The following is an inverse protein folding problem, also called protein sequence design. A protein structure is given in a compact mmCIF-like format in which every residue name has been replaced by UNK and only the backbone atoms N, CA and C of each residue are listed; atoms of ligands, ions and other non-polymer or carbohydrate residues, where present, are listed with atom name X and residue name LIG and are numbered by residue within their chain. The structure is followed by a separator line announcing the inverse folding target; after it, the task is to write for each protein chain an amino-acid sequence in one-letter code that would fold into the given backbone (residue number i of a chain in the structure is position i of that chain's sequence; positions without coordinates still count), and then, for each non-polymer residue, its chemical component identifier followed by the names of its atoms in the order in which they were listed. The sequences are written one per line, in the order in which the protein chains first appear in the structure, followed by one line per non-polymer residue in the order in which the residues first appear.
data_IF_593388785925
#
_entry.id   IF_593388785925
#
_cell.length_a   1.000
_cell.length_b   1.000
_cell.length_c   1.000
_cell.angle_alpha   90.00
_cell.angle_beta   90.00
_cell.angle_gamma   90.00
#
_symmetry.space_group_name_H-M   'P 1'
#
loop_
_entity.id
_entity.type
_entity.pdbx_description
1 polymer ?
#
# COMPACT_ATOMS: atom_id res chain seq x y z
N UNK A 1 -25.82 18.73 -49.44
CA UNK A 1 -24.94 17.28 -50.14
C UNK A 1 -23.74 17.18 -49.50
N UNK A 2 -23.39 17.08 -48.26
CA UNK A 2 -22.03 17.13 -47.29
C UNK A 2 -21.59 16.12 -47.70
N UNK A 3 -20.84 15.54 -49.06
CA UNK A 3 -19.62 14.06 -48.82
C UNK A 3 -18.79 14.52 -47.74
N UNK A 4 -18.98 13.69 -46.91
CA UNK A 4 -17.89 13.23 -45.73
C UNK A 4 -16.77 12.47 -46.63
N UNK A 5 -15.30 12.93 -47.01
CA UNK A 5 -14.08 12.58 -46.65
C UNK A 5 -13.85 11.65 -46.06
N UNK A 6 -14.40 10.51 -46.11
CA UNK A 6 -13.46 9.43 -45.30
C UNK A 6 -12.56 8.95 -45.37
N UNK A 7 -11.01 9.77 -45.39
CA UNK A 7 -10.03 9.77 -45.21
C UNK A 7 -9.44 8.27 -44.90
N UNK A 8 -9.22 7.06 -46.03
CA UNK A 8 -8.24 6.00 -45.85
C UNK A 8 -7.24 5.93 -44.78
N UNK A 9 -6.91 6.27 -43.39
CA UNK A 9 -5.72 6.15 -42.57
C UNK A 9 -5.11 5.49 -42.80
N UNK A 10 -3.87 5.55 -43.05
CA UNK A 10 -2.76 4.41 -43.41
C UNK A 10 -2.52 3.68 -42.30
N UNK A 11 -3.27 2.08 -42.43
CA UNK A 11 -3.66 0.76 -40.95
C UNK A 11 -2.55 -0.25 -41.16
N UNK A 12 -1.71 -0.49 -40.31
CA UNK A 12 -1.42 -2.40 -40.37
C UNK A 12 -2.43 -2.51 -39.39
N UNK A 13 -2.41 -3.71 -39.38
CA UNK A 13 -3.46 -4.47 -39.66
C UNK A 13 -3.05 -6.38 -39.41
N UNK A 14 -3.74 -7.08 -39.09
CA UNK A 14 -3.11 -8.84 -39.31
C UNK A 14 -4.29 -9.91 -39.38
N UNK A 15 -4.18 -10.88 -40.39
CA UNK A 15 -5.42 -11.55 -40.68
C UNK A 15 -4.71 -12.42 -40.51
N UNK A 16 -5.39 -13.90 -40.57
CA UNK A 16 -5.11 -14.98 -40.28
C UNK A 16 -5.44 -15.62 -39.19
N UNK A 17 -5.41 -15.85 -38.33
CA UNK A 17 -6.08 -16.06 -37.06
C UNK A 17 -7.16 -15.06 -36.39
N UNK A 18 -8.53 -15.91 -36.97
CA UNK A 18 -9.34 -15.37 -36.72
C UNK A 18 -10.08 -15.46 -34.93
N UNK A 19 -9.45 -16.34 -34.47
CA UNK A 19 -9.83 -16.96 -32.92
C UNK A 19 -9.32 -16.07 -31.87
N UNK A 20 -7.89 -15.36 -32.43
CA UNK A 20 -7.20 -14.66 -31.28
C UNK A 20 -7.33 -13.16 -31.83
N UNK A 21 -7.58 -12.41 -31.00
CA UNK A 21 -7.08 -10.72 -31.77
C UNK A 21 -6.03 -10.52 -31.16
N UNK A 22 -5.26 -9.32 -32.15
CA UNK A 22 -3.81 -8.74 -32.05
C UNK A 22 -4.34 -7.68 -30.89
N UNK A 23 -3.39 -8.15 -29.76
CA UNK A 23 -3.22 -7.51 -28.79
C UNK A 23 -2.23 -6.13 -29.39
N UNK A 24 -3.03 -4.91 -28.96
CA UNK A 24 -2.00 -3.40 -29.10
C UNK A 24 -1.93 -3.04 -28.49
N UNK A 25 -0.37 -2.46 -28.44
CA UNK A 25 0.10 -2.15 -27.04
C UNK A 25 0.92 -0.87 -27.44
N UNK A 26 0.94 1.48 -27.12
CA UNK A 26 1.27 2.04 -27.46
C UNK A 26 2.51 2.02 -26.60
N UNK A 27 3.90 1.87 -27.23
CA UNK A 27 5.13 2.13 -26.27
C UNK A 27 5.12 3.72 -26.25
N UNK A 28 6.23 3.46 -24.77
CA UNK A 28 6.58 4.84 -24.45
C UNK A 28 7.03 5.59 -25.39
N UNK A 29 7.04 6.99 -25.42
CA UNK A 29 7.45 7.99 -26.66
C UNK A 29 9.32 7.63 -27.00
N UNK A 30 9.58 7.40 -26.36
CA UNK A 30 11.40 7.78 -26.15
C UNK A 30 11.44 6.11 -26.93
N UNK A 31 10.74 4.95 -27.11
CA UNK A 31 10.90 4.09 -27.89
C UNK A 31 11.37 4.25 -29.31
N UNK A 32 10.50 5.21 -30.10
CA UNK A 32 10.45 5.73 -31.48
C UNK A 32 9.56 4.82 -31.89
N UNK A 33 8.56 3.99 -31.53
CA UNK A 33 7.80 2.93 -32.40
C UNK A 33 6.25 3.42 -32.01
N UNK A 34 5.82 3.52 -33.03
CA UNK A 34 4.15 4.09 -33.14
C UNK A 34 3.46 3.08 -32.34
N UNK A 35 3.92 1.32 -32.40
CA UNK A 35 2.82 0.25 -32.05
C UNK A 35 3.63 -0.68 -31.54
N UNK A 36 3.09 -1.41 -30.68
CA UNK A 36 4.20 -2.99 -30.26
C UNK A 36 2.68 -3.98 -30.45
N UNK A 37 2.70 -4.97 -31.54
CA UNK A 37 1.38 -5.79 -31.84
C UNK A 37 1.95 -7.42 -31.24
N UNK A 38 1.07 -7.65 -30.39
CA UNK A 38 1.56 -9.10 -29.74
C UNK A 38 0.44 -9.92 -30.02
N UNK A 39 1.06 -11.34 -30.73
CA UNK A 39 0.16 -12.01 -32.01
C UNK A 39 0.28 -13.00 -30.57
N UNK A 40 -1.22 -14.10 -30.59
CA UNK A 40 -0.96 -14.98 -29.79
C UNK A 40 -0.36 -16.26 -30.49
N UNK A 41 -0.37 -16.48 -31.47
CA UNK A 41 0.96 -17.20 -32.77
C UNK A 41 1.24 -16.98 -34.04
N UNK A 42 2.61 -15.99 -33.71
CA UNK A 42 2.82 -15.44 -35.31
C UNK A 42 2.73 -16.82 -36.13
N UNK A 43 2.39 -17.37 -36.41
CA UNK A 43 2.83 -19.24 -37.66
C UNK A 43 1.59 -18.46 -38.24
N UNK A 44 0.23 -18.33 -37.83
CA UNK A 44 -0.66 -18.44 -38.59
C UNK A 44 -1.04 -16.78 -39.22
N UNK A 45 -0.50 -16.15 -38.72
CA UNK A 45 -0.58 -14.19 -38.88
C UNK A 45 -0.05 -13.79 -40.19
N UNK A 46 -0.52 -12.52 -40.84
CA UNK A 46 -0.23 -11.97 -41.96
C UNK A 46 0.08 -10.53 -41.71
N UNK A 47 0.82 -10.23 -42.09
CA UNK A 47 0.68 -8.36 -41.68
C UNK A 47 0.64 -7.69 -42.83
N UNK A 48 -0.41 -6.46 -43.06
CA UNK A 48 -0.90 -5.96 -43.96
C UNK A 48 -1.13 -4.22 -43.40
N UNK A 49 -0.72 -3.63 -44.79
CA UNK A 49 -0.61 -2.28 -44.85
C UNK A 49 -1.14 -1.73 -45.62
N UNK A 50 -2.30 -1.00 -45.03
CA UNK A 50 -3.65 0.00 -46.39
C UNK A 50 -2.83 1.32 -46.54
N UNK A 51 -2.06 1.79 -47.99
CA UNK A 51 -1.49 2.81 -48.03
C UNK A 51 -2.99 4.02 -48.53
N UNK A 52 -2.20 5.09 -47.78
CA UNK A 52 -3.56 6.20 -48.10
C UNK A 52 -3.62 6.60 -49.61
N UNK A 53 -3.14 5.88 -50.87
CA UNK A 53 -3.54 5.87 -51.92
C UNK A 53 -2.95 4.48 -52.69
N UNK A 54 -3.39 4.17 -54.19
CA UNK A 54 -2.73 2.89 -54.66
C UNK A 54 -1.77 3.62 -55.66
N UNK A 55 -1.34 4.72 -55.79
CA UNK A 55 -0.07 4.83 -56.26
C UNK A 55 1.01 5.57 -55.49
N UNK A 56 0.56 4.84 -53.83
CA UNK A 56 1.67 5.26 -52.98
C UNK A 56 3.01 4.29 -53.42
N UNK A 57 3.82 4.65 -53.44
CA UNK A 57 5.25 3.85 -52.95
C UNK A 57 5.35 3.46 -52.00
N UNK A 58 5.40 1.74 -51.48
CA UNK A 58 5.06 1.26 -49.67
C UNK A 58 6.70 0.59 -50.38
N UNK A 59 7.29 0.60 -49.36
CA UNK A 59 8.72 -0.74 -48.99
C UNK A 59 8.42 -0.83 -47.58
N UNK A 60 9.14 -1.99 -47.27
CA UNK A 60 8.62 -2.55 -46.11
C UNK A 60 10.53 -3.46 -45.56
N UNK A 61 10.77 -2.98 -44.59
CA UNK A 61 11.96 -3.42 -43.65
C UNK A 61 11.89 -3.81 -42.53
N UNK A 62 12.86 -5.23 -42.31
CA UNK A 62 13.02 -5.74 -40.95
C UNK A 62 13.95 -5.22 -40.16
N UNK A 63 13.93 -4.95 -38.84
CA UNK A 63 15.44 -5.00 -37.66
C UNK A 63 15.05 -5.93 -36.27
N UNK A 64 16.68 -5.97 -36.13
CA UNK A 64 16.05 -6.60 -34.29
C UNK A 64 16.66 -6.02 -33.45
N UNK A 65 17.27 -6.41 -32.63
CA UNK A 65 17.90 -6.16 -31.38
C UNK A 65 18.95 -4.71 -31.87
N UNK A 66 19.65 -4.63 -32.53
CA UNK A 66 20.55 -3.97 -33.31
C UNK A 66 19.61 -2.47 -33.63
N UNK A 67 18.60 -2.01 -34.06
CA UNK A 67 17.73 -1.04 -33.73
C UNK A 67 17.37 -0.97 -35.62
N UNK A 68 16.40 0.05 -35.79
CA UNK A 68 16.14 0.20 -37.51
C UNK A 68 17.31 0.51 -38.42
N UNK A 69 18.22 1.83 -37.65
CA UNK A 69 19.24 1.91 -38.28
C UNK A 69 19.97 0.49 -39.21
N UNK A 70 20.15 -0.71 -38.87
CA UNK A 70 20.48 -1.75 -39.64
C UNK A 70 19.59 -2.51 -40.36
N UNK A 71 18.20 -1.83 -40.63
CA UNK A 71 16.65 -2.43 -41.05
C UNK A 71 17.02 -3.28 -42.50
N UNK A 72 17.14 -4.34 -42.52
CA UNK A 72 16.90 -4.80 -44.24
C UNK A 72 15.84 -4.45 -44.60
N UNK A 73 16.06 -4.16 -45.93
CA UNK A 73 14.56 -4.25 -46.72
C UNK A 73 14.31 -5.51 -47.19
N UNK A 74 12.48 -5.98 -47.15
CA UNK A 74 11.86 -6.93 -47.29
C UNK A 74 11.36 -7.03 -48.61
N UNK A 75 11.80 -7.70 -49.58
CA UNK A 75 11.40 -7.95 -51.31
C UNK A 75 9.97 -8.42 -51.82
N UNK A 76 9.76 -9.63 -50.68
CA UNK A 76 8.81 -10.49 -50.70
C UNK A 76 7.42 -10.56 -50.05
N UNK A 77 6.90 -9.03 -50.87
CA UNK A 77 5.83 -8.50 -50.40
C UNK A 77 4.61 -8.51 -51.38
N UNK A 78 3.87 -8.75 -51.38
CA UNK A 78 2.97 -9.15 -51.99
C UNK A 78 1.92 -7.59 -52.60
N UNK A 79 1.30 -6.94 -53.57
CA UNK A 79 0.43 -6.17 -53.49
C UNK A 79 -0.87 -5.93 -53.87
N UNK A 80 -1.78 -5.34 -53.83
CA UNK A 80 -3.33 -5.59 -54.52
C UNK A 80 -4.38 -3.89 -54.51
N UNK A 81 -3.73 -3.02 -55.30
CA UNK A 81 -4.46 -1.84 -55.15
C UNK A 81 -3.35 -0.94 -53.68
N UNK A 82 -3.95 -0.63 -52.96
CA UNK A 82 -3.38 0.01 -51.89
C UNK A 82 -2.66 -0.80 -50.74
N UNK A 83 -3.32 -2.00 -50.76
CA UNK A 83 -2.93 -2.86 -49.79
C UNK A 83 -1.71 -3.75 -50.00
N UNK A 84 -0.79 -4.07 -49.05
CA UNK A 84 0.59 -4.24 -49.24
C UNK A 84 0.85 -5.47 -47.94
N UNK A 85 1.07 -6.68 -48.38
CA UNK A 85 0.99 -7.64 -47.39
C UNK A 85 2.41 -8.38 -47.23
N UNK A 86 2.92 -8.85 -46.07
CA UNK A 86 3.85 -9.60 -45.61
C UNK A 86 2.80 -11.25 -45.27
N UNK A 87 3.23 -12.33 -46.41
CA UNK A 87 2.75 -13.66 -45.94
C UNK A 87 3.34 -14.00 -44.58
N UNK A 88 4.29 -13.90 -44.22
CA UNK A 88 5.72 -14.55 -43.53
C UNK A 88 5.67 -13.59 -42.45
N UNK A 89 4.85 -13.14 -41.25
CA UNK A 89 5.76 -12.44 -40.06
C UNK A 89 6.85 -12.99 -39.24
N UNK A 90 7.61 -12.36 -39.26
CA UNK A 90 8.79 -13.05 -38.57
C UNK A 90 8.83 -12.38 -36.74
N UNK A 91 8.86 -13.32 -36.76
CA UNK A 91 8.34 -13.16 -35.05
C UNK A 91 9.46 -12.11 -34.03
N UNK A 92 9.07 -11.71 -32.87
CA UNK A 92 10.10 -10.88 -32.02
C UNK A 92 10.74 -9.85 -33.24
N UNK A 93 10.56 -9.13 -34.21
CA UNK A 93 10.90 -8.17 -34.99
C UNK A 93 10.16 -6.85 -35.08
N UNK A 94 11.31 -5.60 -35.42
CA UNK A 94 10.92 -4.47 -35.63
C UNK A 94 10.29 -4.64 -37.29
N UNK A 95 9.66 -3.41 -37.57
CA UNK A 95 9.27 -3.38 -39.01
C UNK A 95 8.88 -1.97 -39.44
N UNK A 96 9.77 -1.50 -40.32
CA UNK A 96 9.62 -0.08 -40.94
C UNK A 96 8.93 0.19 -42.37
N UNK A 97 7.68 0.33 -42.33
CA UNK A 97 6.62 0.46 -43.13
C UNK A 97 6.97 2.17 -43.95
N UNK A 98 7.65 2.30 -44.81
CA UNK A 98 7.97 3.40 -45.92
C UNK A 98 6.35 3.33 -46.37
N UNK A 99 6.13 4.82 -46.57
CA UNK A 99 5.10 5.29 -47.63
C UNK A 99 5.54 6.69 -47.83
N UNK A 100 5.84 6.17 -49.42
CA UNK A 100 6.67 7.32 -50.21
C UNK A 100 7.68 7.96 -48.79
N UNK A 101 7.43 9.03 -48.27
CA UNK A 101 8.57 9.73 -47.33
C UNK A 101 8.20 9.09 -45.76
N UNK A 102 6.72 8.82 -45.75
CA UNK A 102 6.45 8.58 -43.77
C UNK A 102 6.67 7.20 -44.03
N UNK A 103 7.09 7.27 -42.43
CA UNK A 103 7.10 5.71 -41.79
C UNK A 103 7.25 5.74 -40.86
N UNK A 104 6.46 4.35 -40.85
CA UNK A 104 5.55 3.60 -39.90
C UNK A 104 6.71 2.42 -38.85
N UNK A 105 7.31 2.84 -37.75
CA UNK A 105 7.92 1.76 -36.83
C UNK A 105 6.76 1.09 -35.89
N UNK A 106 6.89 -0.27 -35.91
CA UNK A 106 6.05 -1.10 -35.58
C UNK A 106 7.30 -2.40 -34.72
N UNK A 107 7.04 -2.74 -33.94
CA UNK A 107 7.16 -3.99 -33.24
C UNK A 107 6.42 -5.40 -32.91
N UNK A 108 6.71 -6.41 -33.13
CA UNK A 108 6.05 -7.79 -32.99
C UNK A 108 6.22 -9.27 -32.96
N UNK A 109 5.37 -9.06 -31.77
CA UNK A 109 5.65 -10.56 -30.41
C UNK A 109 4.90 -11.59 -30.70
N UNK A 110 5.97 -12.37 -30.68
CA UNK A 110 5.32 -13.67 -30.70
C UNK A 110 4.63 -14.08 -29.31
N UNK A 111 3.57 -14.06 -28.95
CA UNK A 111 3.25 -14.53 -27.51
C UNK A 111 3.66 -16.23 -27.29
N UNK A 112 3.36 -16.73 -28.21
CA UNK A 112 4.02 -19.07 -27.58
C UNK A 112 4.94 -18.68 -27.25
N UNK A 113 6.20 -17.57 -27.86
CA UNK A 113 7.81 -18.13 -27.40
C UNK A 113 8.05 -17.27 -25.73
N UNK A 114 6.77 -16.69 -25.51
CA UNK A 114 6.51 -16.24 -24.07
C UNK A 114 5.73 -16.90 -23.01
N UNK A 115 5.10 -18.29 -24.02
CA UNK A 115 2.88 -17.89 -23.07
C UNK A 115 3.92 -18.48 -21.58
N UNK A 116 2.71 -18.03 -20.90
CA UNK A 116 3.10 -17.93 -19.30
C UNK A 116 2.65 -19.31 -18.32
N UNK A 117 2.95 -20.25 -17.79
CA UNK A 117 2.00 -21.07 -17.25
C UNK A 117 3.15 -21.18 -16.06
N UNK A 118 2.46 -21.20 -15.44
CA UNK A 118 2.28 -21.34 -13.67
C UNK A 118 1.71 -22.73 -13.01
N UNK A 119 2.48 -23.47 -12.22
CA UNK A 119 2.11 -24.69 -11.77
C UNK A 119 1.68 -24.80 -10.29
N UNK A 120 2.96 -23.82 -9.43
CA UNK A 120 2.26 -23.84 -8.14
C UNK A 120 3.43 -22.72 -7.65
N UNK A 121 2.44 -22.43 -6.57
CA UNK A 121 2.92 -20.45 -5.55
C UNK A 121 2.76 -21.17 -4.63
N UNK A 122 3.91 -21.11 -3.79
CA UNK A 122 4.37 -21.63 -2.12
C UNK A 122 4.61 -21.25 -0.88
N UNK A 123 4.04 -20.72 -0.13
CA UNK A 123 4.54 -19.54 0.77
C UNK A 123 5.85 -20.49 1.74
N UNK A 124 6.57 -20.00 2.20
CA UNK A 124 7.80 -20.52 3.00
C UNK A 124 7.38 -20.10 4.45
N UNK A 125 6.63 -20.92 5.42
CA UNK A 125 6.64 -20.84 6.35
C UNK A 125 7.78 -20.83 7.40
N UNK A 126 8.80 -20.34 7.42
CA UNK A 126 10.09 -20.03 7.81
C UNK A 126 9.98 -19.32 8.75
N UNK A 127 8.87 -18.78 9.41
CA UNK A 127 9.06 -18.01 10.68
C UNK A 127 9.38 -16.49 10.93
N UNK A 128 9.48 -15.96 9.39
CA UNK A 128 10.31 -14.84 9.45
C UNK A 128 8.86 -13.60 9.98
N UNK A 129 9.11 -12.50 10.95
CA UNK A 129 8.62 -11.79 11.54
C UNK A 129 8.15 -10.51 10.82
N UNK A 130 9.06 -10.28 9.26
CA UNK A 130 8.67 -9.22 8.03
C UNK A 130 8.27 -9.79 7.27
N UNK A 131 9.46 -10.53 6.93
CA UNK A 131 8.43 -10.70 4.91
C UNK A 131 7.94 -11.97 4.80
N UNK A 132 7.41 -12.65 4.27
CA UNK A 132 6.62 -13.51 3.04
C UNK A 132 7.30 -13.67 1.88
N UNK A 133 8.12 -14.69 1.77
CA UNK A 133 8.61 -15.40 0.75
C UNK A 133 7.90 -16.41 -0.26
N UNK A 134 7.37 -16.48 -1.37
CA UNK A 134 6.93 -17.13 -1.92
C UNK A 134 7.65 -17.74 -3.04
N UNK A 135 7.61 -18.94 -3.27
CA UNK A 135 8.32 -19.96 -4.26
C UNK A 135 7.46 -20.32 -5.58
N UNK A 136 7.62 -19.73 -6.49
CA UNK A 136 6.95 -19.79 -7.58
C UNK A 136 7.20 -20.77 -9.05
N UNK A 137 6.64 -21.67 -9.03
CA UNK A 137 7.15 -22.69 -10.28
C UNK A 137 6.30 -22.46 -11.52
N UNK A 138 6.96 -22.10 -12.39
CA UNK A 138 6.14 -22.00 -13.66
C UNK A 138 7.24 -21.70 -14.94
N UNK A 139 6.52 -21.11 -16.01
CA UNK A 139 7.46 -20.97 -17.18
C UNK A 139 6.93 -19.41 -17.31
N UNK A 140 7.81 -18.42 -18.26
CA UNK A 140 7.06 -17.15 -18.66
C UNK A 140 8.13 -15.85 -18.92
N UNK A 141 8.96 -16.07 -19.47
CA UNK A 141 10.36 -15.12 -19.56
C UNK A 141 9.37 -13.90 -20.22
N UNK A 142 10.40 -12.88 -19.84
CA UNK A 142 9.88 -11.77 -19.86
C UNK A 142 9.64 -11.42 -21.34
N UNK A 143 8.67 -10.99 -21.40
CA UNK A 143 8.49 -9.72 -23.13
C UNK A 143 9.26 -9.16 -23.41
N UNK A 144 10.26 -9.69 -24.56
CA UNK A 144 11.59 -8.27 -25.13
C UNK A 144 10.73 -7.81 -26.40
N UNK A 145 11.16 -6.38 -26.30
CA UNK A 145 10.93 -6.05 -27.54
C UNK A 145 12.63 -4.75 -27.62
N UNK A 146 12.32 -4.27 -28.93
CA UNK A 146 13.79 -3.09 -29.40
C UNK A 146 12.91 -2.06 -29.49
N UNK A 147 13.30 -0.95 -28.78
CA UNK A 147 13.33 0.54 -29.57
C UNK A 147 13.98 0.86 -30.84
N UNK A 148 13.44 1.73 -31.55
CA UNK A 148 14.28 2.37 -32.63
C UNK A 148 15.57 2.10 -32.82
N UNK A 149 16.33 2.60 -31.80
CA UNK A 149 17.81 2.84 -31.40
C UNK A 149 18.39 1.27 -30.71
N UNK A 150 17.56 0.28 -30.72
CA UNK A 150 18.35 -0.94 -30.18
C UNK A 150 18.22 -0.70 -28.81
N UNK A 151 17.79 -0.03 -27.80
CA UNK A 151 17.64 0.11 -26.42
C UNK A 151 16.35 -1.16 -26.25
N UNK A 152 16.92 -2.38 -25.29
CA UNK A 152 15.94 -3.45 -24.76
C UNK A 152 14.82 -3.03 -23.41
N UNK A 153 13.44 -3.15 -24.12
CA UNK A 153 12.31 -3.26 -23.05
C UNK A 153 12.00 -4.41 -23.09
N UNK A 154 10.75 -4.15 -21.60
CA UNK A 154 10.24 -5.23 -21.29
C UNK A 154 8.93 -5.03 -21.48
N UNK A 155 7.75 -5.73 -22.26
CA UNK A 155 6.33 -5.35 -21.96
C UNK A 155 5.76 -6.18 -20.27
N UNK A 156 5.04 -5.30 -20.05
CA UNK A 156 4.59 -5.37 -18.59
C UNK A 156 3.33 -6.27 -18.78
N UNK A 157 3.61 -7.06 -17.85
CA UNK A 157 2.90 -8.69 -18.07
C UNK A 157 1.10 -8.64 -17.04
N UNK A 158 1.06 -7.28 -16.14
CA UNK A 158 0.19 -7.09 -15.24
C UNK A 158 0.19 -8.35 -14.21
N UNK A 159 0.90 -8.45 -14.20
CA UNK A 159 0.34 -10.44 -12.96
C UNK A 159 -0.04 -9.69 -11.86
N UNK A 160 -0.82 -10.19 -11.11
CA UNK A 160 -1.83 -9.82 -10.09
C UNK A 160 -1.59 -10.94 -8.57
N UNK A 161 -0.76 -10.09 -7.73
CA UNK A 161 -0.75 -11.56 -6.44
C UNK A 161 -1.71 -11.26 -5.54
N UNK A 162 -2.45 -11.54 -5.08
CA UNK A 162 -3.77 -11.17 -4.10
C UNK A 162 -3.60 -12.20 -3.46
N UNK A 163 -3.79 -11.45 -2.03
CA UNK A 163 -4.10 -12.00 -0.73
C UNK A 163 -5.09 -11.27 0.41
N UNK A 164 -5.24 -11.61 1.57
CA UNK A 164 -5.78 -11.08 2.67
C UNK A 164 -4.72 -10.47 3.30
N UNK A 165 -4.91 -9.22 3.92
CA UNK A 165 -3.83 -8.57 5.26
C UNK A 165 -4.85 -7.70 6.13
N UNK A 166 -4.24 -7.74 7.66
CA UNK A 166 -5.23 -6.99 8.12
C UNK A 166 -4.83 -5.07 8.43
N UNK A 167 -5.59 -4.58 8.11
CA UNK A 167 -5.34 -3.33 8.08
C UNK A 167 -5.87 -2.51 9.47
N UNK A 168 -5.46 -1.63 10.21
CA UNK A 168 -6.15 -0.78 11.02
C UNK A 168 -6.92 0.01 10.88
N UNK A 169 -8.41 0.21 11.21
CA UNK A 169 -9.28 0.69 11.17
C UNK A 169 -9.63 1.94 11.99
N UNK A 170 -9.16 3.14 11.66
CA UNK A 170 -9.03 4.53 13.07
C UNK A 170 -10.60 4.82 12.99
N UNK A 171 -11.83 4.45 12.61
CA UNK A 171 -13.24 4.79 12.62
C UNK A 171 -13.72 3.78 13.43
N UNK A 172 -13.65 2.48 13.15
CA UNK A 172 -13.92 1.01 13.59
C UNK A 172 -13.15 0.85 14.95
N UNK A 173 -12.39 1.06 15.28
CA UNK A 173 -10.46 0.88 16.53
C UNK A 173 -10.81 -0.27 16.13
N UNK A 174 -10.28 -0.96 15.11
CA UNK A 174 -10.44 -2.59 15.06
C UNK A 174 -9.56 -2.84 13.71
N UNK A 175 -8.71 -4.19 13.35
CA UNK A 175 -7.76 -4.76 12.75
C UNK A 175 -8.88 -5.08 11.74
N UNK A 176 -9.18 -5.07 10.80
CA UNK A 176 -10.42 -5.08 9.37
C UNK A 176 -9.34 -6.36 8.60
N UNK A 177 -9.65 -6.92 7.84
CA UNK A 177 -9.24 -8.07 6.84
C UNK A 177 -9.43 -7.38 5.62
N UNK A 178 -8.27 -6.75 4.78
CA UNK A 178 -8.23 -6.18 3.19
C UNK A 178 -7.88 -7.17 2.32
N UNK A 179 -8.65 -7.29 0.92
CA UNK A 179 -7.96 -7.98 -0.08
C UNK A 179 -6.61 -6.74 -0.57
N UNK A 180 -5.72 -7.59 -0.41
CA UNK A 180 -4.34 -6.91 -1.00
C UNK A 180 -3.93 -7.39 -2.62
N UNK A 181 -3.48 -6.55 -3.45
CA UNK A 181 -3.22 -6.88 -4.76
C UNK A 181 -1.63 -6.25 -5.20
N UNK A 182 -0.92 -7.15 -5.42
CA UNK A 182 0.51 -6.41 -5.65
C UNK A 182 0.70 -6.51 -7.14
N UNK A 183 0.97 -5.79 -7.86
CA UNK A 183 1.34 -5.59 -9.51
C UNK A 183 2.94 -6.51 -9.78
N UNK A 184 2.89 -7.18 -10.85
CA UNK A 184 4.21 -7.58 -11.11
C UNK A 184 4.49 -7.89 -12.24
N UNK A 185 5.27 -7.27 -13.13
CA UNK A 185 5.94 -6.74 -14.60
C UNK A 185 5.98 -7.90 -15.16
N UNK A 186 6.84 -9.05 -14.35
CA UNK A 186 7.13 -10.67 -15.26
C UNK A 186 6.71 -11.68 -13.86
N UNK A 187 7.14 -12.78 -14.41
CA UNK A 187 6.77 -14.06 -13.48
C UNK A 187 8.36 -13.83 -12.91
N UNK A 188 8.51 -13.82 -11.44
CA UNK A 188 9.65 -14.23 -10.48
C UNK A 188 9.63 -15.99 -10.15
N UNK A 189 10.91 -16.14 -10.17
CA UNK A 189 10.34 -18.08 -9.14
C UNK A 189 10.35 -17.65 -7.90
N UNK A 190 10.94 -16.29 -7.14
CA UNK A 190 10.68 -16.08 -5.56
C UNK A 190 10.25 -14.78 -6.12
N UNK A 191 9.25 -14.62 -4.80
CA UNK A 191 8.75 -13.15 -4.87
C UNK A 191 8.82 -13.02 -3.14
N UNK A 192 9.14 -11.96 -2.95
CA UNK A 192 8.99 -11.55 -1.16
C UNK A 192 8.70 -9.96 -1.43
N UNK A 193 7.83 -9.98 -0.20
CA UNK A 193 6.55 -9.14 0.38
C UNK A 193 6.75 -9.01 1.89
N UNK A 194 5.91 -7.66 2.45
CA UNK A 194 5.84 -7.54 3.72
C UNK A 194 5.00 -8.99 4.19
N UNK A 195 5.49 -9.51 5.48
CA UNK A 195 4.35 -10.48 6.14
C UNK A 195 3.09 -9.88 6.29
N UNK A 196 1.66 -10.78 5.98
CA UNK A 196 0.36 -9.93 6.04
C UNK A 196 0.66 -10.43 7.82
N UNK A 197 -0.46 -9.81 8.48
CA UNK A 197 -0.59 -9.76 9.74
C UNK A 197 -1.79 -10.88 10.20
N UNK A 198 -1.60 -11.92 8.94
CA UNK A 198 -3.08 -12.97 9.90
C UNK A 198 -3.09 -13.81 8.20
N UNK A 199 -3.13 -15.41 8.25
CA UNK A 199 -2.89 -16.28 7.91
C UNK A 199 -3.65 -15.93 6.36
N UNK A 200 -3.41 -15.75 5.69
CA UNK A 200 -4.24 -16.11 4.25
C UNK A 200 -3.39 -16.88 3.38
N UNK A 201 -3.97 -17.24 1.94
CA UNK A 201 -3.84 -17.82 0.95
C UNK A 201 -3.07 -17.11 -0.31
N UNK A 202 -2.07 -16.71 -0.83
CA UNK A 202 -1.63 -15.87 -2.35
C UNK A 202 -2.45 -16.21 -3.24
N UNK A 203 -2.72 -15.80 -4.19
CA UNK A 203 -3.26 -16.25 -5.59
C UNK A 203 -2.57 -15.41 -6.79
N UNK A 204 -1.51 -15.89 -7.24
CA UNK A 204 -0.88 -15.56 -8.48
C UNK A 204 -1.87 -15.52 -9.52
N UNK A 205 -2.66 -14.72 -10.55
CA UNK A 205 -3.28 -14.25 -11.47
C UNK A 205 -2.61 -13.44 -12.73
N UNK A 206 -3.32 -13.91 -13.84
CA UNK A 206 -2.76 -12.71 -15.20
C UNK A 206 -2.64 -14.02 -16.06
N UNK A 207 -1.82 -13.72 -17.40
CA UNK A 207 -1.34 -11.99 -17.26
C UNK A 207 -2.24 -11.48 -18.37
N UNK A 208 -2.26 -9.96 -18.42
CA UNK A 208 -3.08 -9.06 -19.30
C UNK A 208 -3.03 -9.89 -20.78
N UNK A 209 -2.01 -10.40 -21.49
CA UNK A 209 -2.19 -10.90 -22.49
C UNK A 209 -3.10 -12.24 -22.78
N UNK A 210 -3.18 -13.10 -21.92
CA UNK A 210 -3.94 -14.22 -21.70
C UNK A 210 -5.47 -13.77 -21.60
N UNK A 211 -5.35 -12.77 -20.04
CA UNK A 211 -6.74 -12.16 -20.14
C UNK A 211 -7.81 -11.53 -20.98
N UNK A 212 -7.07 -10.84 -22.46
CA UNK A 212 -7.27 -10.65 -23.30
C UNK A 212 -7.90 -11.51 -24.11
N UNK A 213 -7.35 -12.81 -24.37
CA UNK A 213 -7.58 -13.94 -25.12
C UNK A 213 -8.60 -15.00 -24.37
N UNK A 214 -8.95 -14.55 -23.05
CA UNK A 214 -9.97 -15.10 -22.50
C UNK A 214 -9.77 -16.57 -21.77
N UNK A 215 -8.02 -16.53 -21.99
CA UNK A 215 -7.31 -18.11 -21.34
C UNK A 215 -6.44 -17.77 -19.83
N UNK A 216 -6.88 -16.17 -19.08
CA UNK A 216 -6.14 -15.60 -18.08
C UNK A 216 -5.87 -16.69 -16.90
N UNK A 217 -4.69 -16.79 -16.04
CA UNK A 217 -4.65 -18.39 -15.30
C UNK A 217 -4.82 -17.45 -14.10
N UNK A 218 -5.25 -18.49 -12.75
CA UNK A 218 -5.20 -18.40 -11.84
C UNK A 218 -5.13 -19.24 -11.09
N UNK A 219 -4.03 -19.41 -10.26
CA UNK A 219 -3.71 -20.09 -9.14
C UNK A 219 -3.26 -19.95 -7.89
N UNK A 220 -3.44 -20.41 -6.75
CA UNK A 220 -3.93 -20.42 -5.11
C UNK A 220 -2.36 -21.71 -4.65
N UNK A 221 -1.68 -21.00 -3.75
CA UNK A 221 -1.02 -21.66 -2.94
C UNK A 221 -1.79 -22.35 -1.66
N UNK A 222 -1.18 -22.92 -0.81
CA UNK A 222 -1.29 -23.55 0.85
C UNK A 222 -1.50 -21.70 1.61
N UNK A 223 -2.27 -22.26 2.61
CA UNK A 223 -2.11 -21.12 3.46
C UNK A 223 -0.93 -20.92 4.20
N UNK A 224 -0.85 -19.82 4.06
CA UNK A 224 0.52 -18.99 5.00
C UNK A 224 0.45 -19.20 5.99
N UNK A 225 0.76 -19.21 7.72
CA UNK A 225 0.72 -19.48 8.59
C UNK A 225 1.53 -17.94 9.26
N UNK A 226 1.28 -16.89 9.32
CA UNK A 226 1.48 -15.31 10.21
C UNK A 226 2.70 -15.87 11.71
N UNK A 227 3.74 -15.27 11.48
CA UNK A 227 4.13 -15.11 12.36
C UNK A 227 4.31 -13.70 13.27
N UNK A 228 3.72 -12.38 11.98
CA UNK A 228 4.00 -11.28 12.19
C UNK A 228 2.91 -10.82 13.07
N UNK A 229 3.54 -10.16 14.26
CA UNK A 229 2.66 -9.69 14.76
C UNK A 229 2.88 -7.98 14.65
N UNK A 230 1.33 -6.96 15.27
CA UNK A 230 1.81 -5.57 15.31
C UNK A 230 0.48 -5.41 16.46
N UNK A 231 0.40 -3.94 17.08
CA UNK A 231 -0.02 -3.50 17.86
C UNK A 231 -0.54 -2.48 17.94
N UNK A 232 -2.01 -1.51 17.82
CA UNK A 232 -2.49 0.03 17.89
C UNK A 232 -3.07 0.23 19.08
N UNK A 233 -2.50 1.25 20.14
CA UNK A 233 -3.02 1.57 21.34
C UNK A 233 -3.48 2.81 21.40
N UNK A 234 -4.28 3.26 22.43
CA UNK A 234 -5.06 4.58 22.71
C UNK A 234 -5.18 4.88 24.54
N UNK A 235 -5.07 5.63 24.13
CA UNK A 235 -5.01 6.65 26.10
C UNK A 235 -6.00 7.55 26.09
N UNK A 236 -7.18 7.44 27.02
CA UNK A 236 -8.19 8.43 27.19
C UNK A 236 -8.37 8.61 28.47
N UNK A 237 -8.05 9.89 28.64
CA UNK A 237 -8.08 10.63 30.08
C UNK A 237 -9.72 10.66 30.72
N UNK A 238 -9.99 10.43 31.91
CA UNK A 238 -11.15 11.13 31.83
C UNK A 238 -10.99 12.20 32.30
N UNK A 239 -11.94 13.50 31.66
CA UNK A 239 -12.03 14.56 31.50
C UNK A 239 -13.30 15.22 33.19
N UNK A 240 -12.45 15.83 34.26
CA UNK A 240 -13.11 16.09 35.09
C UNK A 240 -13.15 17.48 35.24
N UNK A 241 -14.41 17.90 35.13
CA UNK A 241 -14.90 19.20 35.09
C UNK A 241 -14.72 19.70 36.65
N UNK A 242 -13.75 20.47 36.97
CA UNK A 242 -13.48 20.61 38.38
C UNK A 242 -13.42 22.33 38.68
N UNK A 243 -13.89 23.10 38.93
CA UNK A 243 -14.45 24.45 39.44
C UNK A 243 -13.06 24.34 39.80
N UNK A 244 -12.08 25.49 39.73
CA UNK A 244 -10.65 26.28 40.12
C UNK A 244 -9.62 25.05 40.18
N UNK A 245 -9.53 23.74 39.58
CA UNK A 245 -8.85 23.29 39.15
C UNK A 245 -7.54 23.87 37.87
N UNK A 246 -6.36 23.85 38.60
CA UNK A 246 -5.42 24.78 37.49
C UNK A 246 -4.75 23.42 37.17
N UNK A 247 -4.27 23.43 35.97
CA UNK A 247 -2.95 22.56 34.96
C UNK A 247 -3.53 21.31 35.00
N UNK A 248 -5.09 21.43 34.30
CA UNK A 248 -5.66 20.11 33.57
C UNK A 248 -4.90 19.60 32.52
N UNK A 249 -4.88 18.79 32.51
CA UNK A 249 -3.94 18.28 31.09
C UNK A 249 -4.83 18.81 29.63
N UNK A 250 -3.99 18.97 28.63
CA UNK A 250 -4.49 19.73 27.41
C UNK A 250 -4.57 18.48 26.89
N UNK A 251 -5.81 18.46 25.27
CA UNK A 251 -5.93 17.29 24.85
C UNK A 251 -4.84 16.40 23.70
N UNK A 252 -3.75 17.35 24.55
CA UNK A 252 -2.43 16.14 23.80
C UNK A 252 -1.48 15.80 25.05
N UNK A 253 -1.42 16.04 26.14
CA UNK A 253 -0.86 15.60 27.46
C UNK A 253 -1.31 14.91 28.24
N UNK A 254 -1.03 13.51 28.77
CA UNK A 254 -1.62 13.25 30.17
C UNK A 254 -1.05 13.30 31.07
N UNK A 255 -1.92 13.27 32.39
CA UNK A 255 -1.97 13.55 33.40
C UNK A 255 -2.27 15.00 34.08
N UNK A 256 -1.56 16.14 33.84
CA UNK A 256 -1.68 17.24 34.78
C UNK A 256 -1.88 17.45 36.35
N UNK A 257 -3.27 17.73 36.65
CA UNK A 257 -3.96 17.34 37.86
C UNK A 257 -4.24 16.17 38.96
N UNK A 258 -3.27 15.39 40.09
CA UNK A 258 -3.74 14.42 40.56
C UNK A 258 -5.27 14.81 41.35
N UNK A 259 -6.67 13.76 41.50
CA UNK A 259 -6.30 12.59 40.79
C UNK A 259 -6.33 12.51 39.25
N UNK A 260 -6.02 11.81 38.54
CA UNK A 260 -5.94 11.73 37.18
C UNK A 260 -6.38 10.27 36.58
N UNK A 261 -7.74 9.85 35.88
CA UNK A 261 -7.66 8.87 35.76
C UNK A 261 -7.84 8.22 34.29
N UNK A 262 -7.12 7.43 33.65
CA UNK A 262 -6.58 7.18 32.51
C UNK A 262 -6.80 5.69 32.01
N UNK A 263 -7.37 5.69 30.88
CA UNK A 263 -7.67 4.13 30.35
C UNK A 263 -7.12 4.07 29.45
N UNK A 264 -6.46 2.77 29.18
CA UNK A 264 -5.05 2.62 28.14
C UNK A 264 -5.63 1.43 27.46
N UNK A 265 -5.74 1.43 26.53
CA UNK A 265 -6.39 0.15 25.79
C UNK A 265 -5.30 -0.15 24.09
N UNK A 266 -5.49 -1.58 24.12
CA UNK A 266 -4.07 -2.23 23.47
C UNK A 266 -4.83 -3.17 22.25
N UNK A 267 -5.02 -2.55 21.32
CA UNK A 267 -5.66 -3.57 20.12
C UNK A 267 -4.34 -4.59 18.57
N UNK A 268 -4.74 -5.23 18.94
CA UNK A 268 -3.12 -6.58 18.40
C UNK A 268 -3.81 -7.08 16.99
N UNK A 269 -3.15 -8.09 16.52
CA UNK A 269 -3.22 -8.79 15.25
C UNK A 269 -3.39 -10.25 16.06
N UNK A 270 -4.31 -11.46 15.53
CA UNK A 270 -4.13 -12.53 15.96
C UNK A 270 -2.90 -13.32 16.04
N UNK A 271 -1.92 -13.31 15.60
CA UNK A 271 -1.04 -13.96 15.88
C UNK A 271 -0.18 -13.66 17.25
N UNK A 272 -1.08 -12.76 18.21
CA UNK A 272 -0.11 -12.26 19.29
C UNK A 272 -0.72 -13.42 19.86
N UNK A 273 0.49 -14.03 20.83
CA UNK A 273 -0.04 -14.81 22.06
C UNK A 273 0.73 -14.70 23.65
N UNK A 274 1.90 -13.67 23.24
CA UNK A 274 1.95 -13.53 24.85
C UNK A 274 1.60 -11.38 24.68
N UNK A 275 1.37 -10.93 25.84
CA UNK A 275 1.18 -9.44 25.67
C UNK A 275 0.97 -8.86 27.01
N UNK A 276 1.23 -7.62 27.19
CA UNK A 276 1.44 -6.84 28.60
C UNK A 276 1.65 -5.50 28.47
N UNK A 277 0.86 -5.09 29.29
CA UNK A 277 1.35 -3.26 29.25
C UNK A 277 2.34 -3.17 30.43
N UNK A 278 3.54 -2.34 30.18
CA UNK A 278 4.96 -2.00 31.48
C UNK A 278 4.68 -0.54 31.32
N UNK A 279 4.71 -0.52 32.88
CA UNK A 279 5.30 0.69 33.64
C UNK A 279 6.38 0.73 33.88
N UNK A 280 7.36 2.04 33.06
CA UNK A 280 8.46 2.84 33.85
C UNK A 280 8.49 4.02 34.63
N UNK A 281 9.67 4.52 35.33
CA UNK A 281 9.77 5.61 35.40
C UNK A 281 11.24 5.95 34.41
N UNK A 282 11.43 6.01 33.45
CA UNK A 282 12.41 5.97 32.99
C UNK A 282 11.46 5.91 31.45
N UNK A 283 12.11 6.70 30.20
CA UNK A 283 11.68 6.56 28.79
C UNK A 283 11.99 5.05 27.92
N UNK A 284 13.40 5.08 28.69
CA UNK A 284 14.06 3.95 27.88
C UNK A 284 13.52 2.57 28.41
N UNK A 285 13.03 2.77 29.43
CA UNK A 285 12.57 1.05 30.30
C UNK A 285 13.30 -0.15 30.94
N UNK A 286 14.58 0.77 30.99
CA UNK A 286 15.49 -0.13 31.93
C UNK A 286 15.30 -1.01 33.34
N UNK A 287 14.46 -0.01 33.59
CA UNK A 287 13.36 -0.86 34.62
C UNK A 287 11.83 -1.00 34.58
N UNK A 288 11.48 -1.86 34.35
CA UNK A 288 9.97 -2.18 34.57
C UNK A 288 9.81 -2.45 35.58
N UNK A 289 8.81 -1.18 36.30
CA UNK A 289 8.22 -0.94 37.83
C UNK A 289 6.57 -1.63 37.52
N UNK A 290 6.12 -1.89 36.77
CA UNK A 290 4.84 -2.72 36.37
C UNK A 290 4.68 -3.43 35.51
N UNK A 291 3.97 -4.40 35.74
CA UNK A 291 3.42 -4.82 34.00
C UNK A 291 1.82 -5.64 34.69
N UNK A 292 0.90 -5.39 33.63
CA UNK A 292 -0.34 -5.99 33.24
C UNK A 292 -1.22 -6.50 32.16
N UNK A 293 -1.19 -7.69 32.03
CA UNK A 293 -1.52 -8.23 30.52
C UNK A 293 -2.97 -8.02 30.48
N UNK A 294 -3.76 -7.56 30.74
CA UNK A 294 -5.34 -7.00 30.47
C UNK A 294 -5.02 -6.32 29.07
N UNK A 295 -6.22 -6.34 28.20
CA UNK A 295 -6.03 -5.37 26.98
C UNK A 295 -6.58 -4.09 26.95
N UNK A 296 -6.91 -3.83 28.27
CA UNK A 296 -7.44 -2.25 28.80
C UNK A 296 -7.53 -2.35 30.42
N UNK A 297 -6.34 -1.30 30.83
CA UNK A 297 -6.36 -1.25 31.81
C UNK A 297 -6.84 0.45 32.44
N UNK A 298 -7.19 0.55 33.57
CA UNK A 298 -7.69 1.85 33.91
C UNK A 298 -6.51 2.34 35.17
N UNK A 299 -5.69 2.94 35.20
CA UNK A 299 -5.01 3.42 36.32
C UNK A 299 -5.48 5.21 37.05
N UNK A 300 -5.44 5.06 37.83
CA UNK A 300 -5.35 6.11 38.90
C UNK A 300 -4.02 6.51 39.59
N UNK A 301 -3.90 7.83 39.26
CA UNK A 301 -2.65 8.31 39.33
C UNK A 301 -3.01 9.91 40.65
N UNK A 302 -2.39 9.66 41.92
CA UNK A 302 -2.83 10.40 42.93
C UNK A 302 -1.65 10.90 43.44
N UNK A 303 0.14 10.55 42.80
CA UNK A 303 1.09 11.07 43.17
C UNK A 303 1.64 11.74 42.20
N UNK A 304 2.46 13.18 42.23
CA UNK A 304 3.49 13.92 41.22
C UNK A 304 4.39 13.34 41.17
N UNK A 305 5.06 13.07 39.77
CA UNK A 305 5.97 12.66 39.17
C UNK A 305 5.09 12.27 37.41
N UNK A 306 6.33 11.44 36.71
CA UNK A 306 6.19 11.38 35.72
C UNK A 306 6.50 9.92 35.79
N UNK A 307 5.58 9.08 34.63
CA UNK A 307 5.82 7.82 34.55
C UNK A 307 5.53 7.24 32.63
N UNK A 308 6.13 6.59 32.37
CA UNK A 308 5.89 6.11 30.63
C UNK A 308 4.99 4.72 30.66
N UNK A 309 4.52 4.52 29.86
CA UNK A 309 3.57 3.41 29.78
C UNK A 309 3.91 2.99 28.09
N UNK A 310 4.17 1.50 27.81
CA UNK A 310 4.06 1.02 26.63
C UNK A 310 3.15 -0.32 26.78
N UNK A 311 2.61 -0.82 25.44
CA UNK A 311 2.48 -2.09 25.49
C UNK A 311 3.12 -3.31 24.33
N UNK A 312 3.30 -4.46 25.50
CA UNK A 312 4.47 -5.41 24.56
C UNK A 312 3.84 -6.60 24.27
N UNK A 313 3.98 -6.81 22.82
CA UNK A 313 3.02 -8.28 22.50
C UNK A 313 4.19 -9.02 21.80
N UNK A 314 4.30 -10.34 21.34
CA UNK A 314 5.00 -11.37 21.01
C UNK A 314 3.71 -12.55 20.52
N UNK A 315 4.26 -13.26 19.23
CA UNK A 315 3.87 -14.40 18.84
C UNK A 315 4.31 -15.52 20.02
N UNK A 316 3.73 -16.66 19.65
CA UNK A 316 3.92 -17.66 20.07
C UNK A 316 5.50 -18.66 20.84
N UNK A 317 6.50 -18.64 19.97
CA UNK A 317 7.61 -18.81 19.78
C UNK A 317 8.44 -17.27 20.72
N UNK A 318 7.98 -16.33 20.66
CA UNK A 318 9.21 -15.40 21.34
C UNK A 318 9.77 -14.16 20.61
N UNK A 319 10.17 -15.31 19.39
CA UNK A 319 10.93 -14.10 18.28
C UNK A 319 10.18 -13.35 17.39
N UNK A 320 9.06 -13.22 17.43
CA UNK A 320 7.98 -12.16 16.75
C UNK A 320 7.25 -10.86 17.83
N UNK A 321 7.96 -9.64 18.07
CA UNK A 321 7.48 -8.99 19.12
C UNK A 321 7.22 -7.52 18.40
N UNK A 322 6.48 -7.18 18.82
CA UNK A 322 5.76 -5.77 18.56
C UNK A 322 5.80 -4.82 19.88
N UNK A 323 6.40 -3.16 20.08
CA UNK A 323 5.88 -2.58 20.81
C UNK A 323 5.41 -1.15 19.91
N UNK A 324 3.69 -1.10 21.55
CA UNK A 324 3.37 0.35 20.87
C UNK A 324 4.06 1.61 21.01
N UNK A 325 3.71 2.58 20.77
CA UNK A 325 4.32 4.36 21.28
C UNK A 325 3.96 4.21 22.82
N UNK A 326 5.32 5.09 23.12
CA UNK A 326 5.55 5.51 24.52
C UNK A 326 4.26 6.37 25.13
N UNK A 327 3.42 6.38 25.56
CA UNK A 327 2.98 7.35 26.86
C UNK A 327 3.46 7.58 28.31
N UNK A 328 3.50 8.80 27.73
CA UNK A 328 4.35 9.69 29.12
C UNK A 328 2.96 10.34 29.75
N UNK A 329 2.97 10.06 31.13
CA UNK A 329 1.80 10.81 31.93
C UNK A 329 2.70 11.33 33.13
N UNK A 330 2.60 12.91 32.93
CA UNK A 330 3.04 13.93 34.18
C UNK A 330 2.03 14.48 34.70
N UNK A 331 2.26 14.11 36.39
CA UNK A 331 1.32 14.13 37.51
C UNK A 331 1.78 15.41 38.21
N UNK A 332 1.71 17.09 38.11
CA UNK A 332 2.09 17.93 38.77
C UNK A 332 2.09 17.87 40.19
N UNK A 333 2.91 18.34 41.11
CA UNK A 333 3.36 18.56 42.02
C UNK A 333 1.72 19.25 43.36
N UNK A 334 1.25 19.58 44.65
CA UNK A 334 0.34 19.68 44.76
C UNK A 334 0.47 21.38 45.23
N UNK A 335 -0.53 22.10 44.66
CA UNK A 335 -0.67 23.61 44.89
C UNK A 335 -2.08 23.82 45.58
N UNK A 336 -1.93 24.74 46.46
CA UNK A 336 -3.13 24.94 46.77
C UNK A 336 -2.87 27.09 47.02
N UNK A 337 -3.79 27.98 46.28
CA UNK A 337 -3.91 29.18 46.36
C UNK A 337 -5.04 29.41 47.12
N UNK A 338 -5.00 30.57 48.11
CA UNK A 338 -6.29 30.87 48.52
C UNK A 338 -6.13 32.71 48.43
N UNK A 339 -7.43 33.05 47.79
CA UNK A 339 -7.52 34.32 47.99
C UNK A 339 -7.62 35.13 49.49
N UNK A 340 -6.71 36.13 49.13
CA UNK A 340 -6.62 36.88 51.20
C UNK A 340 -7.94 37.49 50.98
N UNK A 341 -8.61 38.07 50.46
CA UNK A 341 -10.06 38.51 49.93
C UNK A 341 -10.82 38.23 49.19
N UNK A 342 -12.34 38.70 49.41
CA UNK A 342 -13.32 38.75 47.99
C UNK A 342 -14.10 40.19 48.88
N UNK A 343 -14.97 40.74 47.31
CA UNK A 343 -15.96 41.54 47.86
C UNK A 343 -17.36 41.34 46.95
N UNK A 344 -18.38 40.12 47.52
CA UNK A 344 -19.27 40.43 47.16
C UNK A 344 -20.13 41.99 46.59
N UNK A 345 -20.41 41.80 45.82
CA UNK A 345 -21.28 43.06 45.70
C UNK A 345 -21.11 44.51 45.06
N UNK A 346 -19.60 44.44 44.92
CA UNK A 346 -19.25 45.73 44.85
C UNK A 346 -18.43 45.74 43.43
N UNK A 347 -18.25 44.34 42.59
CA UNK A 347 -18.33 44.52 41.34
C UNK A 347 -19.26 43.34 40.73
N UNK A 348 -20.42 43.24 39.80
CA UNK A 348 -20.96 41.81 39.82
C UNK A 348 -20.01 41.06 38.72
N UNK A 349 -19.76 39.95 38.97
CA UNK A 349 -19.01 38.96 38.51
C UNK A 349 -17.96 38.87 38.81
N UNK A 350 -17.24 40.00 39.66
CA UNK A 350 -16.09 40.50 39.79
C UNK A 350 -15.87 40.07 41.69
N UNK A 351 -14.85 38.67 41.74
CA UNK A 351 -14.48 38.54 43.24
C UNK A 351 -15.58 38.33 44.14
N UNK A 352 -16.81 38.02 43.52
CA UNK A 352 -18.15 38.22 44.25
C UNK A 352 -18.31 36.80 45.25
N UNK A 353 -17.31 35.48 45.03
CA UNK A 353 -17.08 34.57 45.78
C UNK A 353 -15.66 34.32 46.08
N UNK A 354 -15.29 33.78 47.11
CA UNK A 354 -13.95 33.06 47.82
C UNK A 354 -14.00 31.76 47.19
N UNK A 355 -12.83 32.05 46.17
CA UNK A 355 -12.74 30.23 45.15
C UNK A 355 -11.13 30.27 45.30
N UNK A 356 -10.58 29.11 45.75
CA UNK A 356 -9.63 28.50 46.19
C UNK A 356 -9.12 27.85 44.83
N UNK A 357 -7.85 28.21 44.18
CA UNK A 357 -7.59 27.54 42.86
C UNK A 357 -6.13 26.38 43.28
N UNK A 358 -6.79 25.28 43.07
CA UNK A 358 -5.80 24.55 42.81
C UNK A 358 -5.48 23.38 42.09
N UNK A 359 -4.24 22.72 42.32
CA UNK A 359 -3.62 21.15 41.64
C UNK A 359 -3.14 20.11 42.02
N UNK A 360 -3.06 19.07 42.32
CA UNK A 360 -2.95 17.53 42.46
C UNK A 360 -3.39 17.41 44.25
N UNK A 361 -4.66 17.95 44.30
CA UNK A 361 -5.20 18.41 45.71
C UNK A 361 -6.69 17.26 45.76
N UNK A 362 -6.26 15.89 46.34
CA UNK A 362 -7.30 14.65 46.46
C UNK A 362 -8.39 15.28 47.41
N UNK A 363 -7.62 15.66 48.72
CA UNK A 363 -8.78 15.82 49.60
C UNK A 363 -8.52 17.04 50.58
N UNK A 364 -9.66 18.03 50.52
CA UNK A 364 -9.22 19.59 51.11
C UNK A 364 -10.79 19.42 51.71
N UNK A 365 -9.75 20.68 52.67
CA UNK A 365 -10.95 20.64 54.26
C UNK A 365 -10.62 21.87 54.66
N UNK A 366 -11.59 22.67 55.05
CA UNK A 366 -11.75 24.44 54.87
C UNK A 366 -12.54 24.30 56.19
N UNK A 367 -12.22 25.55 57.13
CA UNK A 367 -13.37 25.51 58.06
C UNK A 367 -13.03 27.38 58.32
N UNK A 368 -14.09 27.82 57.96
CA UNK A 368 -14.35 29.75 58.03
C UNK A 368 -14.53 30.10 59.61
N UNK A 369 -14.25 31.03 60.29
CA UNK A 369 -14.44 31.66 61.55
C UNK A 369 -14.70 32.80 61.35
N UNK A 370 -15.54 33.06 62.27
CA UNK A 370 -15.63 35.05 62.19
C UNK A 370 -14.72 35.64 62.90
N UNK A 371 -14.55 36.87 63.02
CA UNK A 371 -13.73 37.20 63.74
C UNK A 371 -13.55 37.24 65.37
N UNK A 372 -14.38 36.91 66.19
CA UNK A 372 -15.02 36.12 67.64
C UNK A 372 -14.17 34.72 67.54
N UNK A 373 -13.89 33.94 66.40
CA UNK A 373 -13.51 32.78 67.03
C UNK A 373 -14.69 31.73 66.68
N UNK A 374 -15.88 32.15 66.35
CA UNK A 374 -16.93 31.22 65.86
C UNK A 374 -16.91 30.37 64.58
N UNK A 375 -16.52 29.26 64.46
CA UNK A 375 -16.69 28.72 63.28
C UNK A 375 -18.13 28.68 62.38
N UNK A 376 -18.31 29.10 61.30
CA UNK A 376 -19.35 29.60 60.13
C UNK A 376 -19.63 28.19 59.71
N UNK A 377 -18.48 27.61 59.21
CA UNK A 377 -18.81 26.37 58.07
C UNK A 377 -17.41 25.43 58.05
#
# INVERSE_FOLDING_TARGET
MLMAWIGVNAQVAFTGDESHKVFEEVPAKNTGLDMVYVLYDSQQNRMQYTAGSSNATVKWYKFGATGGAYAEEITSIERNGNVSVLKSVIPNSGYIIEENTNRKYVWVVNYADYRLRVNSIEAVNDGDCSSATLNVQGEGDAIVYYSINGARKVLDRKLKLIYNNLVWNETDIMWNSEIQEEELQELKSTISLPAPYCNTTFTLTGDRFLEYWGEGISVTGDEYQTQAVTVTTRAEQEQKEADNQVGGGDETTLGGSAPAVITFSAYYTDAVATKEWQMSHDAEFEEIADRRNEDAITVTFEEAGTTFWRFVCSNATGECSAYSDVYQVNIGESMLKCPNAFSPGVTEGVNDEWKVSYKSIVKFKCWIFNTWGVQLC
#
